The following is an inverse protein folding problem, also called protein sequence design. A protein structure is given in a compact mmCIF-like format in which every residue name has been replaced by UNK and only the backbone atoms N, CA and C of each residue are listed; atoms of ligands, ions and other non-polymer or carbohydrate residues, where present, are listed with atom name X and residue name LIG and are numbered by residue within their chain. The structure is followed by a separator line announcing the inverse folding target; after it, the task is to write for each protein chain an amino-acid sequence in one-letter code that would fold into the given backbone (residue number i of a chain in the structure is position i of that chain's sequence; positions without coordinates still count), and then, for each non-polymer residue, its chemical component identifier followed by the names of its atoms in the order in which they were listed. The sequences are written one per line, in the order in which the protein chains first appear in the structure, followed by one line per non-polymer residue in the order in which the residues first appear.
data_IF_729533466643
#
_entry.id   IF_729533466643
#
_cell.length_a   1.000
_cell.length_b   1.000
_cell.length_c   1.000
_cell.angle_alpha   90.00
_cell.angle_beta   90.00
_cell.angle_gamma   90.00
#
_symmetry.space_group_name_H-M   'P 1'
#
loop_
_entity.id
_entity.type
_entity.pdbx_description
1 polymer ?
#
# COMPACT_ATOMS: atom_id res chain seq x y z
N UNK A 1 20.62 28.96 7.09
CA UNK A 1 20.35 28.96 7.39
C UNK A 1 19.60 29.07 7.82
N UNK A 2 19.47 29.23 7.92
CA UNK A 2 18.73 29.63 8.47
C UNK A 2 17.40 29.86 7.91
N UNK A 3 16.75 29.02 8.59
CA UNK A 3 15.68 29.10 8.78
C UNK A 3 15.52 30.87 9.44
N UNK A 4 15.76 31.66 8.64
CA UNK A 4 15.98 31.85 9.70
C UNK A 4 15.18 33.00 10.08
N UNK A 5 14.62 32.67 10.32
CA UNK A 5 14.47 33.07 11.54
C UNK A 5 13.01 33.20 11.63
N UNK A 6 12.46 33.12 10.91
CA UNK A 6 10.64 33.32 10.88
C UNK A 6 10.13 32.32 10.62
N UNK A 7 10.87 31.40 10.42
CA UNK A 7 9.95 29.96 10.12
C UNK A 7 9.91 28.93 10.95
N UNK A 8 8.79 29.07 12.05
CA UNK A 8 8.30 28.21 12.77
C UNK A 8 8.91 27.00 12.59
N UNK A 9 9.85 26.03 13.57
CA UNK A 9 9.65 24.67 13.11
C UNK A 9 8.72 23.87 12.67
N UNK A 10 8.60 23.34 12.23
CA UNK A 10 7.60 21.51 11.95
C UNK A 10 7.73 20.59 12.69
N UNK A 11 6.78 20.43 13.56
CA UNK A 11 6.61 18.97 14.05
C UNK A 11 6.79 17.35 13.05
N UNK A 12 6.92 18.20 11.46
CA UNK A 12 7.22 17.18 10.31
C UNK A 12 8.61 17.71 10.33
N UNK A 13 9.07 18.14 10.87
CA UNK A 13 10.56 18.29 10.59
C UNK A 13 11.64 17.14 10.66
N UNK A 14 11.22 16.46 11.54
CA UNK A 14 12.81 15.63 11.30
C UNK A 14 12.38 14.02 11.03
N UNK A 15 10.98 14.04 10.38
CA UNK A 15 10.48 12.89 9.63
C UNK A 15 11.90 12.86 8.64
N UNK A 16 12.46 11.49 8.08
CA UNK A 16 13.94 11.57 7.63
C UNK A 16 13.24 11.89 5.59
N UNK A 17 13.30 12.27 5.02
CA UNK A 17 13.03 12.22 3.82
C UNK A 17 13.59 11.13 2.73
N UNK A 18 14.89 10.39 3.46
CA UNK A 18 15.02 8.97 3.16
C UNK A 18 14.14 7.66 3.47
N UNK A 19 13.80 7.67 4.21
CA UNK A 19 12.34 6.76 4.53
C UNK A 19 12.04 5.86 3.17
N UNK A 20 11.68 5.34 3.05
CA UNK A 20 10.72 4.72 2.22
C UNK A 20 9.41 5.32 2.28
N UNK A 21 8.99 5.03 1.01
CA UNK A 21 7.77 6.46 1.40
C UNK A 21 6.62 5.94 2.11
N UNK A 22 6.04 4.50 1.86
CA UNK A 22 5.34 4.14 2.65
C UNK A 22 5.19 4.17 4.77
N UNK A 23 6.70 4.05 4.91
CA UNK A 23 7.74 4.37 6.29
C UNK A 23 7.12 5.55 6.49
N UNK A 24 7.94 6.43 5.42
CA UNK A 24 8.00 8.25 5.85
C UNK A 24 6.33 8.68 5.88
N UNK A 25 5.29 8.01 5.44
CA UNK A 25 3.64 8.27 5.78
C UNK A 25 2.74 7.69 6.72
N UNK A 26 3.87 6.44 7.24
CA UNK A 26 3.50 6.53 8.66
C UNK A 26 3.56 7.61 10.03
N UNK A 27 5.08 7.68 9.60
CA UNK A 27 5.37 8.52 10.45
C UNK A 27 4.92 9.87 10.60
N UNK A 28 4.63 10.51 9.51
CA UNK A 28 4.50 12.17 9.11
C UNK A 28 2.88 12.17 9.79
N UNK A 29 2.29 11.06 9.54
CA UNK A 29 0.65 10.90 10.43
C UNK A 29 0.83 11.05 11.72
N UNK A 30 1.90 10.07 12.42
CA UNK A 30 2.30 9.42 13.67
C UNK A 30 2.42 11.10 14.61
N UNK A 31 3.29 11.46 13.51
CA UNK A 31 3.78 13.16 14.27
C UNK A 31 2.24 14.21 14.36
N UNK A 32 1.74 14.09 12.90
CA UNK A 32 0.47 15.33 13.32
C UNK A 32 -0.69 14.80 14.27
N UNK A 33 -0.78 13.67 15.05
CA UNK A 33 -1.66 13.07 15.82
C UNK A 33 -0.98 13.86 17.07
N UNK A 34 -0.17 13.76 17.46
CA UNK A 34 0.68 14.71 18.12
C UNK A 34 0.16 15.65 18.44
N UNK A 35 -0.07 16.30 17.56
CA UNK A 35 -0.97 18.07 18.35
C UNK A 35 -2.66 17.54 17.89
N UNK A 36 -3.19 16.41 17.72
CA UNK A 36 -4.34 16.32 17.92
C UNK A 36 -5.36 16.16 16.14
N UNK A 37 -3.64 16.05 15.29
CA UNK A 37 -4.82 16.34 14.11
C UNK A 37 -4.59 14.76 13.51
N UNK A 38 -5.67 14.09 13.52
CA UNK A 38 -5.90 12.55 13.95
C UNK A 38 -7.24 12.45 13.77
N UNK A 39 -7.60 11.09 13.14
CA UNK A 39 -8.81 10.48 13.17
C UNK A 39 -9.34 10.22 14.52
N UNK A 40 -10.87 10.05 14.76
CA UNK A 40 -11.25 9.56 16.39
C UNK A 40 -11.16 7.94 16.66
N UNK A 41 -11.03 7.21 15.30
CA UNK A 41 -11.47 5.87 15.45
C UNK A 41 -10.87 5.30 13.85
N UNK A 42 -11.23 4.12 14.13
CA UNK A 42 -10.38 2.66 13.24
C UNK A 42 -11.72 3.04 12.06
N UNK A 43 -13.02 2.87 12.38
CA UNK A 43 -14.01 3.42 11.65
C UNK A 43 -13.95 4.26 10.49
N UNK A 44 -13.63 5.67 11.14
CA UNK A 44 -13.72 6.72 10.44
C UNK A 44 -12.30 6.60 9.73
N UNK A 45 -10.86 6.26 9.65
CA UNK A 45 -10.12 5.70 9.36
C UNK A 45 -10.48 5.09 7.53
N UNK A 46 -11.09 3.91 8.19
CA UNK A 46 -11.48 3.06 7.26
C UNK A 46 -12.63 3.34 5.95
N UNK A 47 -13.72 4.71 6.67
CA UNK A 47 -14.22 5.47 5.71
C UNK A 47 -13.46 6.34 4.88
N UNK A 48 -12.45 6.76 5.34
CA UNK A 48 -11.38 7.71 4.58
C UNK A 48 -10.53 7.09 3.22
N UNK A 49 -10.41 5.61 3.48
CA UNK A 49 -9.74 4.54 2.66
C UNK A 49 -10.73 3.78 1.79
N UNK A 50 -11.63 3.79 1.86
CA UNK A 50 -13.03 4.06 0.79
C UNK A 50 -13.28 5.15 0.03
N UNK A 51 -13.31 6.29 0.61
CA UNK A 51 -13.52 7.75 0.14
C UNK A 51 -12.28 7.96 -0.95
N UNK A 52 -11.02 7.66 -0.67
CA UNK A 52 -10.11 7.93 -1.56
C UNK A 52 -10.19 6.78 -2.58
N UNK A 53 -10.38 5.66 -2.49
CA UNK A 53 -10.69 4.22 -3.24
C UNK A 53 -11.81 4.97 -4.30
N UNK A 54 -12.81 5.41 -4.01
CA UNK A 54 -14.04 5.96 -5.10
C UNK A 54 -13.33 6.94 -5.68
N UNK A 55 -12.17 7.87 -5.05
CA UNK A 55 -11.73 8.98 -6.16
C UNK A 55 -10.85 8.67 -6.83
N UNK A 56 -10.13 7.58 -6.94
CA UNK A 56 -9.26 7.15 -7.88
C UNK A 56 -10.42 6.31 -8.82
N UNK A 57 -11.72 6.05 -8.78
CA UNK A 57 -12.29 5.51 -9.74
C UNK A 57 -12.48 6.38 -10.36
N UNK A 58 -13.12 7.71 -9.74
CA UNK A 58 -13.80 8.56 -10.23
C UNK A 58 -12.95 9.53 -11.09
N UNK A 59 -11.92 9.54 -11.17
CA UNK A 59 -11.02 10.40 -11.65
C UNK A 59 -10.27 9.15 -13.08
N UNK A 60 -10.37 7.77 -12.76
CA UNK A 60 -10.10 7.22 -14.32
C UNK A 60 -11.30 6.77 -14.70
N UNK A 61 -12.38 7.40 -14.25
CA UNK A 61 -13.51 7.34 -15.34
C UNK A 61 -13.27 8.90 -16.26
N UNK A 62 -12.58 9.94 -15.62
CA UNK A 62 -12.74 11.29 -16.30
C UNK A 62 -11.44 11.12 -17.55
N UNK A 63 -10.86 10.13 -17.06
CA UNK A 63 -9.47 10.37 -18.16
C UNK A 63 -8.09 10.88 -18.22
N UNK A 64 -8.37 11.54 -17.01
CA UNK A 64 -7.38 12.45 -16.88
C UNK A 64 -5.67 11.71 -16.02
N UNK A 65 -4.99 10.90 -16.55
CA UNK A 65 -3.91 10.45 -15.91
C UNK A 65 -2.98 10.97 -14.78
N UNK A 66 -3.24 12.54 -15.20
CA UNK A 66 -2.41 13.23 -13.64
C UNK A 66 -3.42 13.10 -12.78
N UNK A 67 -4.38 13.36 -12.86
CA UNK A 67 -5.54 13.41 -11.44
C UNK A 67 -5.55 11.75 -10.84
N UNK A 68 -5.33 10.67 -12.02
CA UNK A 68 -5.64 9.19 -11.49
C UNK A 68 -4.05 9.14 -10.27
N UNK A 69 -3.29 9.41 -10.93
CA UNK A 69 -2.01 9.53 -10.59
C UNK A 69 -1.65 9.99 -8.71
N UNK A 70 -2.53 11.24 -8.63
CA UNK A 70 -2.58 11.96 -7.29
C UNK A 70 -3.63 11.46 -6.39
N UNK A 71 -4.17 10.84 -7.05
CA UNK A 71 -5.98 10.01 -6.32
C UNK A 71 -5.01 8.62 -5.82
N UNK A 72 -4.37 8.13 -6.78
CA UNK A 72 -3.73 6.80 -5.96
C UNK A 72 -2.97 6.96 -4.97
N UNK A 73 -1.90 7.96 -5.07
CA UNK A 73 -1.12 8.67 -3.97
C UNK A 73 -1.74 8.79 -2.40
N UNK A 74 -3.20 9.36 -2.68
CA UNK A 74 -3.57 9.74 -1.89
C UNK A 74 -4.51 8.66 -0.84
N UNK A 75 -4.98 7.48 -1.77
CA UNK A 75 -4.99 6.37 -1.54
C UNK A 75 -4.13 5.67 -0.67
N UNK A 76 -2.65 5.35 -1.33
CA UNK A 76 -1.87 5.01 -0.47
C UNK A 76 -1.76 5.38 1.05
N UNK A 77 -1.50 6.84 0.93
CA UNK A 77 -0.81 7.57 1.93
C UNK A 77 -2.69 7.44 2.94
N UNK A 78 -3.47 7.38 2.50
CA UNK A 78 -5.09 6.55 3.62
C UNK A 78 -4.41 5.28 4.41
N UNK A 79 -4.56 4.24 3.03
CA UNK A 79 -3.79 2.93 3.92
C UNK A 79 -2.80 2.78 5.13
N UNK A 80 -1.32 3.60 4.61
CA UNK A 80 -0.28 3.65 5.57
C UNK A 80 -1.35 4.34 6.21
N UNK A 81 -2.28 5.00 6.70
CA UNK A 81 -2.56 5.83 8.01
C UNK A 81 -3.55 4.67 8.21
N UNK A 82 -4.28 3.84 7.85
CA UNK A 82 -5.11 2.79 8.31
C UNK A 82 -4.04 1.64 8.72
N UNK A 83 -3.10 1.23 8.55
CA UNK A 83 -1.95 0.77 9.12
C UNK A 83 -1.59 0.76 10.18
N UNK A 84 -1.02 2.51 10.48
CA UNK A 84 -0.96 2.67 11.90
C UNK A 84 -1.77 2.63 13.17
N UNK A 85 -3.32 3.07 12.18
CA UNK A 85 -4.25 3.04 13.46
C UNK A 85 -4.21 1.08 13.58
N UNK A 86 -3.96 0.76 12.86
CA UNK A 86 -4.51 -0.97 13.21
C UNK A 86 -3.06 -1.52 13.84
N UNK A 87 -2.00 -0.51 13.88
CA UNK A 87 -0.94 -0.74 15.19
C UNK A 87 0.02 -1.62 14.30
N UNK A 88 -0.29 -1.55 12.52
CA UNK A 88 0.51 -2.10 11.98
C UNK A 88 1.76 -1.55 11.12
N UNK A 89 3.05 -1.64 10.99
CA UNK A 89 4.02 -0.97 10.34
C UNK A 89 3.52 -1.40 8.34
N UNK A 90 3.37 -0.25 7.88
CA UNK A 90 2.64 -0.66 6.67
C UNK A 90 4.08 -1.18 5.36
N UNK A 91 5.20 -0.36 5.87
CA UNK A 91 6.45 -0.89 5.05
C UNK A 91 6.59 -2.02 4.99
N UNK A 92 6.75 -2.73 6.37
CA UNK A 92 6.82 -4.69 6.92
C UNK A 92 5.57 -5.21 6.21
N UNK A 93 4.78 -4.83 6.51
CA UNK A 93 3.39 -5.42 6.01
C UNK A 93 3.80 -5.79 4.07
N UNK A 94 3.80 -4.69 3.50
CA UNK A 94 4.02 -4.67 2.22
C UNK A 94 5.06 -5.26 1.75
N UNK A 95 6.64 -5.75 2.64
CA UNK A 95 7.58 -6.16 2.32
C UNK A 95 7.40 -7.61 2.66
N UNK A 96 6.38 -7.94 3.62
CA UNK A 96 5.49 -9.37 3.73
C UNK A 96 4.88 -9.72 2.29
N UNK A 97 3.96 -9.17 1.92
CA UNK A 97 3.00 -9.32 0.93
C UNK A 97 3.52 -9.67 -0.22
N UNK A 98 4.77 -8.81 -0.36
CA UNK A 98 5.73 -8.67 -1.88
C UNK A 98 6.57 -10.19 -1.72
N UNK A 99 7.04 -10.75 -0.84
CA UNK A 99 7.63 -11.96 -0.45
C UNK A 99 6.45 -13.02 -0.59
N UNK A 100 5.18 -13.08 -0.01
CA UNK A 100 4.22 -13.97 -0.41
C UNK A 100 3.77 -14.16 -1.68
N UNK A 101 4.09 -13.37 -2.55
CA UNK A 101 3.53 -13.15 -4.07
C UNK A 101 4.37 -13.73 -4.52
N UNK A 102 6.35 -13.51 -3.83
CA UNK A 102 7.00 -13.93 -4.99
C UNK A 102 6.67 -15.54 -5.36
N UNK A 103 6.80 -16.13 -3.19
CA UNK A 103 6.81 -17.37 -3.35
C UNK A 103 5.99 -18.25 -3.56
N UNK A 104 4.34 -17.43 -3.72
CA UNK A 104 3.46 -18.12 -4.54
C UNK A 104 3.83 -18.44 -6.00
N UNK A 105 4.22 -17.43 -6.41
CA UNK A 105 4.61 -17.31 -7.70
C UNK A 105 5.29 -17.85 -8.62
N UNK A 106 6.19 -18.22 -7.60
CA UNK A 106 7.29 -19.41 -8.21
C UNK A 106 6.69 -21.06 -8.12
N UNK A 107 5.50 -21.39 -7.13
CA UNK A 107 4.86 -22.41 -7.05
C UNK A 107 3.96 -22.48 -8.26
N UNK A 108 3.39 -21.34 -9.12
CA UNK A 108 2.58 -21.16 -10.35
C UNK A 108 3.90 -21.53 -11.69
N UNK A 109 4.69 -21.30 -11.62
CA UNK A 109 5.97 -21.37 -11.87
C UNK A 109 6.51 -22.80 -12.31
N UNK A 110 6.57 -23.57 -11.20
CA UNK A 110 7.06 -24.95 -10.80
C UNK A 110 5.37 -25.76 -11.76
N UNK A 111 4.56 -25.67 -11.12
CA UNK A 111 3.76 -25.97 -11.58
C UNK A 111 3.40 -25.98 -13.13
N UNK A 112 3.80 -25.06 -13.54
CA UNK A 112 3.65 -24.84 -15.18
C UNK A 112 4.91 -25.67 -15.67
N UNK A 113 6.08 -26.03 -15.09
CA UNK A 113 6.95 -26.34 -15.79
C UNK A 113 6.70 -27.89 -15.68
N UNK A 114 6.02 -28.43 -14.40
CA UNK A 114 5.64 -29.87 -14.35
C UNK A 114 4.81 -30.38 -15.31
N UNK A 115 3.97 -29.38 -15.64
CA UNK A 115 2.81 -29.56 -16.72
C UNK A 115 3.27 -29.17 -18.66
N UNK A 116 4.77 -29.07 -18.33
CA UNK A 116 5.10 -28.55 -19.92
C UNK A 116 4.92 -27.80 -20.22
N UNK A 117 3.93 -26.51 -19.76
CA UNK A 117 3.61 -25.03 -20.81
C UNK A 117 4.39 -24.45 -19.94
N UNK A 118 4.63 -23.33 -20.89
CA UNK A 118 5.34 -21.96 -20.57
C UNK A 118 4.03 -21.32 -19.83
N UNK A 119 4.43 -20.41 -19.15
CA UNK A 119 3.45 -19.55 -18.42
C UNK A 119 2.58 -18.11 -19.36
N UNK A 120 3.22 -18.29 -20.06
CA UNK A 120 2.44 -17.14 -21.08
C UNK A 120 1.76 -18.11 -22.16
N UNK A 121 1.82 -19.26 -21.89
CA UNK A 121 0.56 -20.48 -23.05
C UNK A 121 -0.42 -20.91 -22.02
N UNK A 122 -0.31 -20.86 -20.94
CA UNK A 122 -0.93 -21.53 -20.25
C UNK A 122 -2.64 -20.99 -19.93
N UNK A 123 -2.53 -19.80 -19.80
CA UNK A 123 -3.90 -18.98 -19.60
C UNK A 123 -3.97 -18.47 -18.39
N UNK A 124 -4.61 -17.37 -18.03
CA UNK A 124 -5.33 -17.18 -16.65
C UNK A 124 -5.92 -18.04 -15.68
N UNK A 125 -6.52 -18.84 -16.18
CA UNK A 125 -7.81 -19.72 -15.37
C UNK A 125 -6.57 -20.68 -15.31
N UNK A 126 -5.58 -21.28 -16.32
CA UNK A 126 -4.69 -22.65 -15.22
C UNK A 126 -4.03 -21.88 -14.16
N UNK A 127 -2.99 -20.48 -14.37
CA UNK A 127 -2.42 -19.95 -14.12
C UNK A 127 -2.87 -19.88 -12.41
N UNK A 128 -4.46 -19.41 -12.53
CA UNK A 128 -5.10 -18.83 -11.18
C UNK A 128 -5.65 -20.17 -10.92
N UNK A 129 -5.58 -21.50 -11.12
CA UNK A 129 -5.38 -22.69 -10.63
C UNK A 129 -4.46 -22.94 -9.85
N UNK A 130 -3.58 -22.88 -10.51
CA UNK A 130 -2.08 -23.12 -9.52
C UNK A 130 -1.90 -22.24 -8.33
N UNK A 131 -2.17 -20.97 -8.45
CA UNK A 131 -2.07 -20.34 -7.49
C UNK A 131 -2.91 -20.55 -6.06
N UNK A 132 -4.47 -21.19 -6.92
CA UNK A 132 -5.15 -21.25 -5.43
C UNK A 132 -4.98 -22.56 -4.82
N UNK A 133 -4.20 -23.52 -5.29
CA UNK A 133 -3.33 -24.56 -4.85
C UNK A 133 -2.40 -24.19 -3.98
N UNK A 134 -1.39 -23.04 -4.16
CA UNK A 134 -0.69 -22.80 -3.07
C UNK A 134 -1.48 -21.55 -2.43
N UNK A 135 -2.45 -21.17 -2.41
CA UNK A 135 -2.75 -20.21 -1.67
C UNK A 135 -3.58 -21.14 -0.29
N UNK A 136 -4.47 -22.36 -1.10
CA UNK A 136 -4.96 -23.60 0.17
C UNK A 136 -4.17 -23.43 1.28
N UNK A 137 -2.93 -24.33 0.15
CA UNK A 137 -2.01 -24.98 1.09
C UNK A 137 -1.20 -24.11 2.86
N UNK A 138 -1.27 -22.52 2.03
CA UNK A 138 -0.57 -21.62 2.98
C UNK A 138 -1.66 -21.25 4.24
N UNK A 139 -3.15 -21.50 4.16
CA UNK A 139 -4.43 -21.54 4.75
C UNK A 139 -4.48 -22.99 6.04
N UNK A 140 -4.18 -24.00 5.56
CA UNK A 140 -3.60 -25.41 6.23
C UNK A 140 -3.26 -25.41 7.82
#
# INVERSE_FOLDING_TARGET
AERKGNAQPSILDDVPQVLPALARAEKLTRRAAKVGFDWPDFRAVTAKVEEELAEVVEAQAGGDARAVEEEIGDLLFAVANLARHAGVDPEAALRDANAKFTRRFHHVEARCREDGIAPQDAGLERLDAYWNEIRAADKS
#
